data_IF_110251508680
#
_entry.id   IF_110251508680
#
_cell.length_a   1.000
_cell.length_b   1.000
_cell.length_c   1.000
_cell.angle_alpha   90.00
_cell.angle_beta   90.00
_cell.angle_gamma   90.00
#
_symmetry.space_group_name_H-M   'P 1'
#
loop_
_entity.id
_entity.type
_entity.pdbx_description
1 polymer ?
#
# COMPACT_ATOMS: atom_id res chain seq x y z
N UNK A 1 26.09 3.41 -24.45
CA UNK A 1 24.59 4.63 -25.03
C UNK A 1 25.26 6.31 -24.26
N UNK A 2 25.89 7.03 -25.02
CA UNK A 2 25.90 8.17 -24.43
C UNK A 2 24.58 9.14 -24.72
N UNK A 3 23.52 9.40 -23.89
CA UNK A 3 22.03 9.80 -24.13
C UNK A 3 21.86 10.83 -22.40
N UNK A 4 21.12 11.51 -22.36
CA UNK A 4 20.65 12.31 -21.35
C UNK A 4 19.18 11.60 -21.18
N UNK A 5 17.99 11.59 -20.29
CA UNK A 5 16.84 11.64 -20.21
C UNK A 5 16.22 12.40 -19.35
N UNK A 6 14.91 12.64 -20.30
CA UNK A 6 14.30 14.30 -19.66
C UNK A 6 13.58 14.01 -18.43
N UNK A 7 13.32 14.22 -17.20
CA UNK A 7 12.80 14.37 -16.08
C UNK A 7 11.87 15.15 -15.85
N UNK A 8 10.74 15.05 -15.85
CA UNK A 8 9.78 16.57 -15.44
C UNK A 8 9.85 16.26 -13.95
N UNK A 9 9.80 17.52 -13.72
CA UNK A 9 9.47 18.07 -12.13
C UNK A 9 8.43 17.70 -11.08
N UNK A 10 7.20 17.50 -11.97
CA UNK A 10 6.02 17.17 -11.50
C UNK A 10 5.92 15.38 -10.67
N UNK A 11 7.78 15.08 -11.02
CA UNK A 11 7.69 13.60 -10.74
C UNK A 11 7.80 13.63 -8.85
N UNK A 12 8.28 15.07 -8.35
CA UNK A 12 8.21 15.26 -6.82
C UNK A 12 6.87 15.12 -6.39
N UNK A 13 5.89 15.89 -7.42
CA UNK A 13 4.35 15.99 -6.54
C UNK A 13 4.03 14.47 -6.60
N UNK A 14 4.32 12.95 -7.02
CA UNK A 14 3.99 11.96 -7.42
C UNK A 14 4.40 10.46 -5.95
N UNK A 15 3.12 9.93 -6.35
CA UNK A 15 3.51 8.61 -5.33
C UNK A 15 4.93 7.98 -5.82
N UNK A 16 5.46 7.96 -7.20
CA UNK A 16 6.36 7.02 -7.58
C UNK A 16 7.88 8.21 -6.86
N UNK A 17 7.92 9.27 -6.74
CA UNK A 17 9.06 9.80 -5.64
C UNK A 17 9.35 9.10 -4.21
N UNK A 18 8.04 9.40 -3.90
CA UNK A 18 8.01 8.85 -2.28
C UNK A 18 8.19 7.85 -1.70
N UNK A 19 8.50 6.58 -2.54
CA UNK A 19 9.36 5.39 -2.54
C UNK A 19 10.65 5.13 -3.44
N UNK A 20 11.34 5.16 -2.88
CA UNK A 20 12.68 4.97 -3.30
C UNK A 20 12.82 3.93 -4.28
N UNK A 21 12.19 2.66 -3.78
CA UNK A 21 12.66 1.39 -4.64
C UNK A 21 11.14 1.62 -6.24
N UNK A 22 10.12 2.15 -6.00
CA UNK A 22 9.68 2.24 -7.22
C UNK A 22 10.13 3.29 -7.97
N UNK A 23 10.72 4.20 -7.38
CA UNK A 23 11.33 5.53 -7.98
C UNK A 23 12.89 4.81 -8.76
N UNK A 24 13.27 4.09 -8.32
CA UNK A 24 14.36 3.22 -8.92
C UNK A 24 13.96 2.68 -9.94
N UNK A 25 12.56 1.36 -10.07
CA UNK A 25 12.30 1.17 -10.76
C UNK A 25 11.70 1.74 -12.04
N UNK A 26 11.27 2.89 -11.90
CA UNK A 26 10.44 4.05 -13.06
C UNK A 26 11.67 4.55 -13.46
N UNK A 27 12.37 5.13 -13.17
CA UNK A 27 13.78 5.51 -14.03
C UNK A 27 14.32 4.06 -14.56
N UNK A 28 14.28 3.21 -14.78
CA UNK A 28 15.32 1.93 -14.85
C UNK A 28 14.19 1.52 -15.95
N UNK A 29 12.99 2.00 -16.07
CA UNK A 29 11.82 1.52 -17.36
C UNK A 29 12.33 2.69 -18.31
N UNK A 30 12.39 4.21 -18.13
CA UNK A 30 12.60 5.23 -18.61
C UNK A 30 13.86 5.16 -19.88
N UNK A 31 14.86 4.67 -18.46
CA UNK A 31 16.59 4.62 -19.52
C UNK A 31 16.00 3.28 -20.25
N UNK A 32 15.45 2.30 -19.75
CA UNK A 32 15.89 1.07 -21.18
C UNK A 32 15.01 1.14 -22.74
N UNK A 33 13.39 2.65 -22.15
CA UNK A 33 12.70 2.69 -23.65
C UNK A 33 13.89 2.70 -24.35
N UNK A 34 13.38 2.34 -25.79
CA UNK A 34 14.03 2.67 -26.77
C UNK A 34 13.51 4.20 -27.24
N UNK A 35 14.89 5.03 -27.88
CA UNK A 35 14.85 6.14 -28.34
C UNK A 35 14.03 6.40 -29.99
N UNK A 36 14.15 5.35 -30.51
CA UNK A 36 13.96 5.29 -32.05
C UNK A 36 13.49 3.71 -32.25
N UNK A 37 12.90 3.47 -33.30
CA UNK A 37 12.17 2.40 -33.70
C UNK A 37 13.28 1.56 -34.08
N UNK A 38 13.57 0.54 -32.85
CA UNK A 38 14.42 -0.63 -32.71
C UNK A 38 13.94 -1.70 -33.31
N UNK A 39 14.56 -2.94 -34.24
CA UNK A 39 14.90 -4.21 -33.74
C UNK A 39 15.74 -4.36 -32.79
N UNK A 40 15.16 -5.36 -32.20
CA UNK A 40 15.75 -6.41 -31.33
C UNK A 40 15.40 -7.91 -31.43
N UNK A 41 16.38 -8.84 -30.76
CA UNK A 41 16.37 -10.18 -31.46
C UNK A 41 16.18 -11.01 -29.84
N UNK A 42 15.07 -11.84 -29.85
CA UNK A 42 14.55 -12.35 -28.98
C UNK A 42 14.85 -13.98 -28.94
N UNK A 43 15.86 -14.37 -28.49
CA UNK A 43 16.07 -15.72 -28.99
C UNK A 43 16.70 -16.08 -30.91
N UNK A 44 15.31 -16.40 -31.47
CA UNK A 44 15.08 -16.93 -32.65
C UNK A 44 14.66 -15.94 -33.64
N UNK A 45 13.71 -15.08 -33.09
CA UNK A 45 12.76 -14.26 -33.42
C UNK A 45 12.90 -12.65 -33.45
N UNK A 46 12.84 -11.87 -34.63
CA UNK A 46 12.89 -10.55 -34.35
C UNK A 46 11.94 -9.65 -34.05
N UNK A 47 11.91 -8.88 -33.02
CA UNK A 47 10.69 -7.92 -32.42
C UNK A 47 10.93 -6.31 -32.50
N UNK A 48 10.55 -6.16 -33.43
CA UNK A 48 10.28 -4.70 -33.58
C UNK A 48 9.58 -3.96 -32.67
N UNK A 49 10.70 -3.10 -31.63
CA UNK A 49 10.09 -2.46 -30.92
C UNK A 49 9.65 -0.39 -31.65
N UNK A 50 8.72 -0.02 -31.26
CA UNK A 50 8.65 1.49 -31.22
C UNK A 50 9.45 2.43 -30.38
N UNK A 51 9.21 3.87 -30.30
CA UNK A 51 9.92 4.36 -29.42
C UNK A 51 8.83 4.08 -28.02
N UNK A 52 9.55 4.93 -26.76
CA UNK A 52 9.04 4.14 -25.48
C UNK A 52 9.13 2.93 -25.34
N UNK A 53 9.21 1.87 -26.10
CA UNK A 53 9.08 0.64 -25.78
C UNK A 53 10.44 -0.53 -26.18
N UNK A 54 10.38 -1.03 -24.64
CA UNK A 54 11.60 -2.28 -24.50
C UNK A 54 11.15 -3.40 -24.10
N UNK A 55 12.26 -4.60 -24.51
CA UNK A 55 11.34 -6.23 -23.78
C UNK A 55 11.70 -6.04 -22.62
N UNK A 56 11.02 -6.61 -21.44
CA UNK A 56 11.00 -7.10 -20.10
C UNK A 56 11.08 -8.44 -20.10
N UNK A 57 12.69 -8.62 -18.95
CA UNK A 57 12.33 -9.98 -18.41
C UNK A 57 12.89 -9.58 -16.87
N UNK A 58 11.68 -10.54 -15.95
CA UNK A 58 12.24 -10.70 -14.21
C UNK A 58 13.08 -10.66 -14.35
N UNK A 59 13.68 -12.00 -14.16
CA UNK A 59 14.87 -12.47 -13.87
C UNK A 59 16.33 -11.07 -14.30
N UNK A 60 16.14 -10.65 -15.40
CA UNK A 60 16.86 -9.85 -15.73
C UNK A 60 17.15 -8.37 -15.30
N UNK A 61 15.95 -7.94 -15.08
CA UNK A 61 15.63 -6.72 -14.13
C UNK A 61 16.05 -7.00 -12.94
N UNK A 62 16.18 -7.71 -12.15
CA UNK A 62 15.72 -8.56 -10.77
C UNK A 62 17.50 -8.43 -10.66
N UNK A 63 18.16 -8.45 -11.70
CA UNK A 63 19.62 -8.73 -11.84
C UNK A 63 20.03 -7.47 -12.05
N UNK A 64 19.93 -6.73 -12.19
CA UNK A 64 20.39 -5.33 -12.66
C UNK A 64 19.79 -4.50 -12.39
N UNK A 65 18.98 -4.24 -11.20
CA UNK A 65 18.48 -3.45 -10.27
C UNK A 65 18.97 -4.02 -8.83
N UNK A 66 19.59 -4.78 -8.46
CA UNK A 66 19.93 -6.31 -7.57
C UNK A 66 18.79 -5.77 -6.51
N UNK A 67 17.72 -6.33 -6.73
CA UNK A 67 16.10 -6.54 -5.83
C UNK A 67 15.71 -7.33 -6.36
N UNK A 68 15.11 -8.01 -5.59
CA UNK A 68 14.59 -9.81 -5.49
C UNK A 68 13.70 -9.58 -6.73
N UNK A 69 13.33 -11.08 -7.60
CA UNK A 69 12.42 -11.13 -8.84
C UNK A 69 10.41 -10.70 -7.99
N UNK A 70 10.29 -10.86 -7.06
CA UNK A 70 9.03 -10.71 -6.56
C UNK A 70 8.83 -9.04 -6.24
N UNK A 71 9.77 -8.36 -5.50
CA UNK A 71 10.05 -7.06 -5.83
C UNK A 71 9.92 -6.18 -7.07
N UNK A 72 10.26 -6.79 -8.24
CA UNK A 72 10.54 -5.80 -9.33
C UNK A 72 9.17 -6.26 -10.25
N UNK A 73 8.54 -7.71 -9.93
CA UNK A 73 7.62 -7.72 -10.39
C UNK A 73 6.47 -7.17 -9.82
N UNK A 74 6.30 -6.55 -8.51
CA UNK A 74 4.99 -6.16 -7.81
C UNK A 74 4.86 -4.57 -8.06
N UNK A 75 6.30 -4.10 -7.84
CA UNK A 75 6.37 -2.56 -8.64
C UNK A 75 6.19 -2.34 -10.12
N UNK A 76 6.38 -3.26 -11.15
CA UNK A 76 6.25 -3.14 -12.34
C UNK A 76 4.51 -3.18 -12.59
N UNK A 77 4.21 -4.09 -11.60
CA UNK A 77 2.58 -3.81 -11.32
C UNK A 77 1.60 -2.66 -10.99
N UNK A 78 2.49 -2.42 -9.78
CA UNK A 78 2.15 -0.83 -9.62
C UNK A 78 1.77 -0.24 -10.49
N UNK A 79 3.16 0.02 -11.33
CA UNK A 79 3.54 1.24 -12.46
C UNK A 79 2.34 0.96 -13.69
N UNK A 80 2.20 -0.13 -13.51
CA UNK A 80 0.78 -1.11 -14.56
C UNK A 80 -0.79 -0.27 -13.92
N UNK A 81 -0.63 -0.46 -12.89
CA UNK A 81 -2.13 -0.09 -12.03
C UNK A 81 -2.11 1.50 -12.36
N UNK A 82 -1.41 2.23 -12.02
CA UNK A 82 -1.09 3.72 -12.38
C UNK A 82 -1.10 4.29 -13.36
N UNK A 83 -1.05 3.34 -14.68
CA UNK A 83 -0.88 3.55 -16.06
C UNK A 83 0.32 4.93 -16.46
N UNK A 84 1.08 4.11 -15.43
CA UNK A 84 2.35 4.84 -16.24
C UNK A 84 2.80 3.94 -17.05
N UNK A 85 2.54 2.57 -17.43
CA UNK A 85 3.36 1.43 -18.13
C UNK A 85 2.58 0.93 -18.69
N UNK A 86 2.10 0.49 -20.15
CA UNK A 86 1.83 -0.80 -20.48
C UNK A 86 2.15 -1.95 -20.95
N UNK A 87 1.70 -3.37 -20.46
CA UNK A 87 2.33 -4.81 -20.38
C UNK A 87 1.97 -5.47 -21.25
N UNK A 88 2.51 -5.47 -22.46
CA UNK A 88 2.73 -6.74 -23.24
C UNK A 88 2.62 -7.86 -23.53
N UNK A 89 1.94 -8.89 -22.49
CA UNK A 89 3.22 -9.90 -22.38
C UNK A 89 2.51 -11.05 -23.68
N UNK A 90 3.65 -11.64 -24.21
CA UNK A 90 3.85 -12.91 -24.77
C UNK A 90 4.57 -14.16 -24.33
N UNK A 91 4.48 -15.29 -24.68
CA UNK A 91 4.64 -16.87 -24.36
C UNK A 91 6.07 -16.52 -23.68
N UNK A 92 7.23 -16.04 -24.23
CA UNK A 92 8.69 -15.85 -24.13
C UNK A 92 8.94 -14.99 -23.73
N UNK A 93 8.57 -13.12 -23.58
CA UNK A 93 8.74 -12.00 -23.43
C UNK A 93 7.73 -11.23 -23.03
N UNK A 94 7.69 -10.11 -22.24
CA UNK A 94 6.68 -9.13 -22.14
C UNK A 94 7.71 -8.05 -23.12
N UNK A 95 6.78 -6.88 -23.63
CA UNK A 95 7.19 -6.02 -24.07
C UNK A 95 6.29 -4.51 -23.10
N UNK A 96 7.48 -4.09 -23.01
CA UNK A 96 6.88 -2.98 -22.11
C UNK A 96 6.78 -1.41 -22.62
N UNK A 97 5.31 -0.66 -22.91
CA UNK A 97 5.32 0.55 -23.22
C UNK A 97 5.21 1.71 -22.17
N UNK A 98 6.33 2.26 -22.30
CA UNK A 98 6.10 3.76 -21.02
C UNK A 98 4.99 4.67 -21.67
N UNK A 99 4.33 5.22 -20.80
CA UNK A 99 2.75 5.63 -21.37
C UNK A 99 3.68 7.52 -21.38
N UNK A 100 2.93 8.18 -22.34
CA UNK A 100 3.61 9.70 -22.30
C UNK A 100 4.94 10.01 -22.84
N UNK A 101 5.62 9.02 -22.87
CA UNK A 101 7.35 8.88 -23.25
C UNK A 101 7.59 9.79 -24.03
N UNK A 102 6.68 9.48 -25.34
CA UNK A 102 6.71 10.91 -26.38
C UNK A 102 6.62 12.10 -26.13
N UNK A 103 5.76 12.73 -25.29
CA UNK A 103 5.26 13.97 -24.56
C UNK A 103 6.50 14.57 -23.90
N UNK A 104 7.36 13.49 -23.21
CA UNK A 104 8.28 13.70 -22.07
C UNK A 104 9.81 13.77 -22.82
N UNK A 105 9.47 13.10 -24.05
CA UNK A 105 11.11 12.77 -24.44
C UNK A 105 11.29 13.53 -26.18
N UNK A 106 9.87 13.77 -26.42
CA UNK A 106 10.43 14.97 -27.85
C UNK A 106 11.22 16.03 -27.58
N UNK A 107 12.36 16.70 -28.29
CA UNK A 107 12.93 17.41 -28.60
C UNK A 107 12.08 18.30 -29.32
N UNK A 108 11.38 19.61 -28.75
CA UNK A 108 10.73 20.23 -29.24
C UNK A 108 11.55 21.40 -28.37
N UNK A 109 12.99 21.80 -28.99
CA UNK A 109 12.87 23.65 -29.55
C UNK A 109 11.31 23.84 -30.48
N UNK A 110 11.16 23.26 -31.21
CA UNK A 110 10.32 23.35 -32.57
C UNK A 110 8.91 22.93 -32.36
N UNK A 111 7.76 24.27 -31.36
CA UNK A 111 6.47 24.58 -31.23
C UNK A 111 6.59 25.90 -31.59
N UNK A 112 6.69 26.56 -32.62
CA UNK A 112 6.09 27.39 -33.10
C UNK A 112 4.95 27.13 -34.31
N UNK A 113 3.88 27.43 -34.18
CA UNK A 113 2.36 27.62 -35.19
C UNK A 113 3.09 27.27 -36.73
N UNK A 114 2.39 26.42 -37.21
CA UNK A 114 1.77 26.26 -38.41
C UNK A 114 1.82 25.07 -39.27
N UNK A 115 0.50 24.77 -39.83
CA UNK A 115 0.08 23.88 -40.88
C UNK A 115 0.89 24.26 -42.18
N UNK A 116 0.78 23.10 -43.29
CA UNK A 116 0.70 23.31 -44.63
C UNK A 116 2.14 23.59 -45.22
N UNK A 117 2.47 22.70 -46.77
CA UNK A 117 3.05 23.12 -47.98
C UNK A 117 4.78 22.72 -47.96
N UNK A 118 4.61 22.40 -49.54
CA UNK A 118 6.00 22.41 -49.95
C UNK A 118 7.48 22.49 -50.00
N UNK A 119 8.52 22.51 -50.37
CA UNK A 119 9.62 22.35 -50.94
C UNK A 119 10.86 22.93 -50.55
N UNK A 120 12.28 22.74 -50.54
CA UNK A 120 13.11 23.16 -50.84
C UNK A 120 14.07 24.01 -49.82
N UNK A 121 15.22 23.87 -49.60
CA UNK A 121 17.19 22.67 -49.74
C UNK A 121 17.68 23.37 -49.16
N UNK A 122 19.09 22.60 -48.74
CA UNK A 122 20.14 23.12 -48.65
C UNK A 122 21.10 23.40 -47.26
N UNK A 123 21.17 23.16 -47.18
CA UNK A 123 23.11 23.42 -46.75
C UNK A 123 23.71 24.73 -45.38
N UNK A 124 24.51 23.87 -44.42
CA UNK A 124 26.06 23.99 -44.16
C UNK A 124 25.93 24.73 -43.04
N UNK A 125 26.57 24.49 -42.04
CA UNK A 125 27.87 24.60 -40.85
C UNK A 125 27.69 24.93 -39.41
N UNK A 126 28.07 24.69 -38.76
CA UNK A 126 28.55 24.83 -37.44
C UNK A 126 29.23 26.26 -36.75
N UNK A 127 28.58 25.65 -35.72
CA UNK A 127 29.90 26.70 -34.53
C UNK A 127 29.45 27.75 -33.32
N UNK A 128 29.93 26.73 -32.06
CA UNK A 128 30.42 28.21 -31.07
C UNK A 128 29.70 28.75 -30.22
N UNK A 129 29.41 28.50 -29.28
CA UNK A 129 29.75 29.10 -27.68
C UNK A 129 29.85 29.91 -27.59
N UNK A 130 28.92 30.49 -26.18
CA UNK A 130 28.94 31.73 -25.25
C UNK A 130 27.43 32.36 -25.23
N UNK A 131 27.03 33.04 -24.30
CA UNK A 131 27.20 33.67 -22.74
C UNK A 131 25.80 33.53 -22.08
N UNK A 132 26.48 33.85 -21.16
CA UNK A 132 25.58 33.33 -19.67
C UNK A 132 24.90 35.02 -19.36
N UNK A 133 23.38 34.66 -18.66
CA UNK A 133 22.79 35.23 -17.44
C UNK A 133 21.53 35.74 -17.79
N UNK A 134 20.93 35.45 -16.46
CA UNK A 134 19.89 36.24 -15.90
C UNK A 134 18.64 36.77 -16.54
N UNK A 135 17.21 36.34 -16.38
CA UNK A 135 16.30 36.86 -15.03
C UNK A 135 14.81 35.98 -14.89
N UNK A 136 13.98 35.86 -14.13
CA UNK A 136 13.28 35.09 -13.78
C UNK A 136 12.45 36.70 -14.39
N UNK A 137 11.11 36.22 -15.08
CA UNK A 137 9.69 36.44 -15.68
C UNK A 137 9.24 35.35 -15.57
N UNK A 138 8.36 35.42 -14.50
CA UNK A 138 7.16 34.65 -14.59
C UNK A 138 5.95 35.11 -15.21
N UNK A 139 5.17 34.65 -16.24
CA UNK A 139 4.29 35.67 -17.10
C UNK A 139 3.56 34.89 -17.89
N UNK A 140 3.86 33.47 -18.62
CA UNK A 140 3.17 32.95 -19.36
C UNK A 140 2.57 31.48 -18.58
N UNK A 141 2.93 30.94 -17.88
CA UNK A 141 2.36 29.71 -17.30
C UNK A 141 1.14 29.68 -17.18
N UNK A 142 0.83 30.59 -16.48
CA UNK A 142 -0.68 30.97 -15.67
C UNK A 142 -1.69 31.35 -17.53
N UNK A 143 -1.04 31.39 -18.32
CA UNK A 143 -2.05 31.48 -19.39
C UNK A 143 -1.74 30.18 -20.43
N UNK A 144 -0.87 29.07 -20.40
CA UNK A 144 -0.72 27.97 -20.73
C UNK A 144 -1.36 26.82 -20.23
N UNK A 145 -1.63 26.94 -18.71
CA UNK A 145 -2.35 26.09 -17.80
C UNK A 145 -4.14 26.73 -18.08
N UNK A 146 -4.03 27.65 -18.22
CA UNK A 146 -5.75 27.68 -19.17
C UNK A 146 -5.82 26.94 -20.36
N UNK A 147 -4.91 27.22 -21.42
CA UNK A 147 -5.21 26.79 -22.83
C UNK A 147 -5.11 25.33 -22.79
N UNK A 148 -4.39 24.73 -21.95
CA UNK A 148 -4.27 23.28 -22.14
C UNK A 148 -5.87 22.39 -21.07
N UNK A 149 -6.03 23.53 -20.06
CA UNK A 149 -7.11 22.84 -19.42
C UNK A 149 -8.28 23.06 -19.99
N UNK A 150 -8.64 24.71 -21.14
CA UNK A 150 -9.45 24.15 -21.90
C UNK A 150 -9.66 23.63 -23.23
N UNK A 151 -8.01 23.15 -23.84
CA UNK A 151 -7.76 22.37 -24.96
C UNK A 151 -8.62 20.68 -24.88
N UNK A 152 -8.56 20.49 -23.54
CA UNK A 152 -9.05 18.72 -22.84
C UNK A 152 -10.64 19.40 -22.69
N UNK A 153 -10.93 20.00 -22.54
CA UNK A 153 -12.50 20.50 -22.13
C UNK A 153 -12.87 20.72 -23.51
N UNK A 154 -12.56 21.36 -24.68
CA UNK A 154 -12.98 22.14 -25.61
C UNK A 154 -13.35 21.34 -26.83
N UNK A 155 -12.62 20.36 -27.06
CA UNK A 155 -13.00 19.49 -27.97
C UNK A 155 -14.29 18.47 -27.60
N UNK A 156 -14.58 18.34 -26.09
CA UNK A 156 -15.81 17.74 -25.75
C UNK A 156 -17.01 18.72 -24.82
N UNK A 157 -16.48 20.38 -25.22
CA UNK A 157 -17.10 21.16 -24.39
C UNK A 157 -18.87 21.29 -24.36
N UNK A 158 -19.12 20.89 -25.02
CA UNK A 158 -20.74 20.79 -25.74
C UNK A 158 -21.78 20.03 -24.89
N UNK A 159 -21.01 18.62 -23.97
CA UNK A 159 -21.51 18.19 -23.28
C UNK A 159 -21.21 17.97 -21.71
N UNK A 160 -20.27 18.56 -21.35
CA UNK A 160 -19.36 18.19 -20.02
C UNK A 160 -19.53 19.26 -18.66
N UNK A 161 -20.57 20.10 -18.81
CA UNK A 161 -20.96 21.14 -17.54
C UNK A 161 -22.06 20.08 -16.84
N UNK A 162 -21.85 19.27 -16.39
CA UNK A 162 -22.39 18.16 -15.28
C UNK A 162 -22.15 18.27 -14.08
N UNK A 163 -22.83 18.71 -12.54
CA UNK A 163 -22.46 18.79 -11.87
C UNK A 163 -22.07 17.37 -10.94
N UNK A 164 -22.13 16.33 -11.19
CA UNK A 164 -21.85 14.97 -11.33
C UNK A 164 -20.37 15.12 -11.48
N UNK A 165 -19.89 15.18 -12.45
CA UNK A 165 -18.80 15.07 -13.14
C UNK A 165 -17.85 16.55 -12.02
N UNK A 166 -17.85 17.65 -11.45
CA UNK A 166 -17.45 18.70 -10.86
C UNK A 166 -17.31 17.57 -9.63
N UNK A 167 -18.56 16.88 -9.34
CA UNK A 167 -18.68 16.61 -7.88
C UNK A 167 -17.49 15.26 -7.55
N UNK A 168 -17.29 14.42 -8.69
CA UNK A 168 -16.98 13.57 -8.50
C UNK A 168 -15.25 14.16 -8.70
N UNK A 169 -14.44 14.75 -9.44
CA UNK A 169 -13.38 15.48 -9.38
C UNK A 169 -13.37 16.05 -7.73
N UNK A 170 -13.57 16.86 -7.34
CA UNK A 170 -13.57 17.54 -5.90
C UNK A 170 -13.23 16.40 -4.74
N UNK A 171 -14.27 15.22 -4.79
CA UNK A 171 -14.16 14.43 -3.51
C UNK A 171 -13.68 12.75 -3.81
N UNK A 172 -13.81 12.23 -5.23
CA UNK A 172 -12.90 11.19 -5.96
C UNK A 172 -11.24 11.44 -6.65
N UNK A 173 -11.07 12.60 -7.04
CA UNK A 173 -10.20 12.72 -7.22
C UNK A 173 -9.61 13.18 -8.85
N UNK A 174 -8.37 12.97 -9.37
CA UNK A 174 -8.79 12.66 -10.90
C UNK A 174 -9.82 12.00 -12.02
N UNK A 175 -10.69 12.00 -12.44
CA UNK A 175 -11.13 11.68 -13.53
C UNK A 175 -10.63 10.67 -14.67
N UNK A 176 -11.07 9.52 -14.55
CA UNK A 176 -10.31 8.70 -15.86
C UNK A 176 -11.42 8.94 -16.51
N UNK A 177 -10.80 9.16 -17.85
CA UNK A 177 -11.95 9.58 -19.05
C UNK A 177 -12.35 7.91 -19.27
N UNK A 178 -12.77 6.94 -19.25
CA UNK A 178 -13.79 5.44 -19.20
C UNK A 178 -14.95 6.29 -18.00
N UNK A 179 -14.51 6.91 -16.69
CA UNK A 179 -15.28 7.31 -15.67
C UNK A 179 -16.10 8.02 -15.57
N UNK A 180 -15.36 9.33 -16.95
CA UNK A 180 -16.00 10.29 -16.63
C UNK A 180 -16.96 9.59 -18.63
N UNK A 181 -17.22 9.08 -19.28
CA UNK A 181 -18.08 8.45 -20.15
C UNK A 181 -19.04 7.93 -19.75
N UNK A 182 -18.51 6.53 -18.30
CA UNK A 182 -19.88 6.25 -17.75
C UNK A 182 -20.57 7.26 -16.85
N UNK A 183 -20.16 7.97 -16.41
CA UNK A 183 -20.78 9.04 -15.44
C UNK A 183 -21.52 10.04 -16.13
N UNK A 184 -21.32 10.45 -18.24
CA UNK A 184 -21.87 10.98 -18.86
C UNK A 184 -23.35 9.68 -19.26
N UNK A 185 -23.31 8.88 -19.17
CA UNK A 185 -23.93 8.09 -19.59
C UNK A 185 -25.34 7.55 -18.41
N UNK A 186 -24.64 7.33 -17.48
CA UNK A 186 -25.98 7.19 -16.24
C UNK A 186 -26.88 8.75 -15.83
N UNK A 187 -25.99 10.10 -16.52
CA UNK A 187 -26.86 11.17 -16.00
C UNK A 187 -27.97 11.09 -16.92
N UNK A 188 -27.80 10.64 -18.45
CA UNK A 188 -28.55 10.39 -19.57
C UNK A 188 -29.89 9.66 -19.09
N UNK A 189 -29.74 8.77 -18.22
CA UNK A 189 -30.86 7.55 -17.70
C UNK A 189 -31.61 8.23 -16.26
N UNK A 190 -30.89 8.52 -15.65
CA UNK A 190 -30.82 9.17 -13.74
C UNK A 190 -31.24 10.61 -13.64
N UNK A 191 -30.14 11.53 -14.64
CA UNK A 191 -30.03 12.77 -13.89
C UNK A 191 -29.01 13.10 -13.09
N UNK A 192 -28.29 14.17 -12.71
CA UNK A 192 -27.60 14.29 -12.44
C UNK A 192 -27.86 14.50 -10.36
N UNK A 193 -29.07 14.64 -10.42
CA UNK A 193 -28.64 14.78 -8.41
C UNK A 193 -28.92 14.28 -7.81
N UNK A 194 -29.31 12.70 -8.88
CA UNK A 194 -29.32 11.38 -8.06
C UNK A 194 -27.88 10.99 -8.36
N UNK A 195 -27.15 11.38 -8.76
CA UNK A 195 -25.76 10.70 -8.79
C UNK A 195 -24.97 11.35 -7.98
N UNK A 196 -25.20 12.50 -7.92
CA UNK A 196 -24.43 13.34 -6.69
C UNK A 196 -24.70 12.52 -5.55
N UNK A 197 -26.15 12.24 -5.32
CA UNK A 197 -26.64 11.42 -4.04
C UNK A 197 -25.61 9.99 -3.92
N UNK A 198 -25.76 9.37 -5.01
CA UNK A 198 -24.99 8.50 -4.79
C UNK A 198 -23.69 8.48 -4.44
N UNK A 199 -23.08 9.57 -4.93
CA UNK A 199 -21.46 9.99 -4.76
C UNK A 199 -21.32 9.94 -3.41
N UNK A 200 -22.26 10.83 -2.81
CA UNK A 200 -22.17 11.35 -1.10
C UNK A 200 -22.39 10.13 -0.54
N UNK A 201 -23.47 9.34 -0.19
CA UNK A 201 -23.60 7.91 0.32
C UNK A 201 -22.50 6.89 0.05
N UNK A 202 -21.31 7.00 -1.07
CA UNK A 202 -19.99 6.09 -1.24
C UNK A 202 -18.81 6.93 -0.04
N UNK A 203 -18.78 8.19 0.30
CA UNK A 203 -18.00 8.96 0.96
C UNK A 203 -18.75 8.85 2.28
N UNK A 204 -20.06 8.87 2.87
CA UNK A 204 -20.53 8.50 4.20
C UNK A 204 -20.34 7.32 4.37
N UNK A 205 -20.10 6.28 3.68
CA UNK A 205 -20.14 5.11 4.08
C UNK A 205 -18.12 4.71 3.70
N UNK A 206 -17.36 5.97 3.30
CA UNK A 206 -15.83 5.64 3.65
C UNK A 206 -15.40 4.86 2.29
N UNK A 207 -16.01 4.84 1.45
CA UNK A 207 -16.35 3.48 0.13
C UNK A 207 -15.82 4.76 -1.40
N UNK A 208 -14.80 5.62 -1.15
CA UNK A 208 -14.74 6.69 -2.36
C UNK A 208 -14.13 5.88 -3.29
N UNK A 209 -15.11 5.31 -4.03
CA UNK A 209 -15.29 3.95 -5.54
C UNK A 209 -16.03 4.37 -6.58
N UNK A 210 -15.54 4.51 -7.82
CA UNK A 210 -16.67 4.79 -8.79
C UNK A 210 -17.28 3.51 -8.89
N UNK A 211 -17.07 2.18 -8.73
CA UNK A 211 -17.60 0.82 -8.85
C UNK A 211 -18.67 0.66 -7.45
N UNK A 212 -18.49 1.50 -6.56
CA UNK A 212 -19.57 1.68 -4.84
C UNK A 212 -20.62 2.26 -5.51
N UNK A 213 -20.92 3.33 -5.97
CA UNK A 213 -21.54 4.49 -6.54
C UNK A 213 -22.02 3.83 -7.46
N UNK A 214 -21.33 2.87 -8.76
CA UNK A 214 -22.22 2.41 -9.50
C UNK A 214 -23.21 1.41 -9.16
N UNK A 215 -22.66 0.60 -7.89
CA UNK A 215 -23.66 -0.70 -7.20
C UNK A 215 -24.79 0.16 -6.41
N UNK A 216 -24.66 0.97 -5.71
CA UNK A 216 -25.95 1.94 -5.42
C UNK A 216 -26.40 2.46 -6.64
N UNK A 217 -25.79 3.05 -7.65
CA UNK A 217 -27.23 3.57 -8.80
C UNK A 217 -27.60 2.03 -9.36
N UNK A 218 -27.22 0.70 -9.67
CA UNK A 218 -27.85 -0.16 -9.99
C UNK A 218 -28.82 -0.72 -9.13
N UNK A 219 -29.00 -0.70 -7.54
CA UNK A 219 -29.31 -1.31 -6.62
C UNK A 219 -30.56 -0.18 -6.97
N UNK A 220 -30.86 1.13 -7.14
CA UNK A 220 -31.79 1.94 -7.42
C UNK A 220 -32.92 1.85 -8.43
N UNK A 221 -31.63 1.65 -9.74
CA UNK A 221 -32.57 0.91 -11.17
C UNK A 221 -33.61 -0.15 -10.57
N UNK A 222 -33.21 -1.04 -10.10
CA UNK A 222 -33.44 -2.50 -9.45
C UNK A 222 -34.89 -1.87 -8.28
N UNK A 223 -34.64 -0.96 -8.00
CA UNK A 223 -35.84 -0.53 -6.76
C UNK A 223 -36.66 0.20 -7.72
N UNK A 224 -36.43 0.94 -8.91
CA UNK A 224 -37.51 1.90 -9.51
C UNK A 224 -37.16 2.92 -8.52
N UNK A 225 -36.25 3.64 -8.11
CA UNK A 225 -35.96 4.73 -7.53
C UNK A 225 -34.99 5.80 -8.28
N UNK A 226 -36.05 7.00 -9.15
CA UNK A 226 -35.54 7.85 -9.75
C UNK A 226 -35.18 9.51 -9.56
N UNK A 227 -36.11 9.52 -7.79
CA UNK A 227 -35.73 11.01 -7.26
C UNK A 227 -35.10 10.41 -6.23
N UNK A 228 -34.70 11.99 -5.75
CA UNK A 228 -33.62 12.35 -4.68
C UNK A 228 -34.25 11.78 -3.62
N UNK A 229 -35.27 12.56 -3.22
CA UNK A 229 -36.32 12.21 -2.45
C UNK A 229 -36.67 10.71 -1.92
N UNK A 230 -36.77 9.78 -3.18
CA UNK A 230 -37.07 8.24 -3.26
C UNK A 230 -35.55 7.88 -2.53
N UNK A 231 -34.52 8.38 -3.08
CA UNK A 231 -32.80 7.76 -2.38
C UNK A 231 -33.10 8.09 -0.91
N UNK A 232 -33.62 9.08 -0.33
CA UNK A 232 -33.21 9.41 0.90
C UNK A 232 -34.40 8.72 1.54
N UNK A 233 -35.58 8.47 1.35
CA UNK A 233 -36.23 7.43 1.95
C UNK A 233 -35.46 6.30 2.03
N UNK A 234 -35.15 5.36 1.03
CA UNK A 234 -34.62 4.14 0.99
C UNK A 234 -33.30 4.26 2.34
N UNK A 235 -32.55 5.34 2.66
CA UNK A 235 -31.34 5.29 3.24
C UNK A 235 -31.84 5.42 4.67
N UNK A 236 -32.88 5.81 4.82
CA UNK A 236 -33.84 5.67 6.28
C UNK A 236 -34.26 4.44 6.37
N UNK A 237 -34.99 3.74 5.57
CA UNK A 237 -35.50 2.41 5.69
C UNK A 237 -33.92 1.06 6.10
N UNK A 238 -33.14 1.65 5.01
CA UNK A 238 -31.57 0.71 4.80
C UNK A 238 -30.70 0.74 6.53
N UNK A 239 -30.89 2.15 6.93
CA UNK A 239 -30.65 2.31 8.20
C UNK A 239 -31.22 1.42 9.29
N UNK A 240 -32.78 1.80 9.28
CA UNK A 240 -33.60 1.26 10.37
C UNK A 240 -33.57 -0.06 9.70
N UNK A 241 -33.12 -0.78 9.20
CA UNK A 241 -33.10 -2.59 9.05
C UNK A 241 -31.94 -2.82 9.14
N UNK A 242 -31.02 -2.26 9.09
CA UNK A 242 -29.58 -2.75 9.78
C UNK A 242 -29.31 -2.07 11.29
N UNK A 243 -30.07 -1.46 11.95
CA UNK A 243 -30.12 -1.50 13.33
C UNK A 243 -31.42 -2.47 13.78
N UNK A 244 -32.04 -3.20 13.27
CA UNK A 244 -32.62 -4.01 13.69
C UNK A 244 -32.48 -5.54 13.59
N UNK A 245 -31.29 -5.61 12.75
CA UNK A 245 -30.40 -6.48 12.53
C UNK A 245 -29.57 -6.82 13.30
N UNK A 246 -28.94 -6.05 13.58
CA UNK A 246 -28.23 -6.25 15.15
C UNK A 246 -28.52 -6.15 16.36
N UNK A 247 -30.18 -6.11 16.64
CA UNK A 247 -30.98 -6.00 17.73
C UNK A 247 -30.87 -8.10 17.49
N UNK A 248 -31.56 -8.78 16.59
CA UNK A 248 -31.89 -9.94 16.58
C UNK A 248 -30.48 -11.05 16.44
N UNK A 249 -29.12 -10.37 15.97
CA UNK A 249 -28.00 -10.96 15.76
C UNK A 249 -27.41 -11.23 17.46
N UNK A 250 -27.89 -10.11 18.58
CA UNK A 250 -27.27 -10.53 19.86
C UNK A 250 -27.91 -11.28 20.53
N UNK A 251 -29.02 -12.09 19.55
CA UNK A 251 -29.91 -12.77 20.26
C UNK A 251 -29.71 -14.65 19.96
N UNK A 252 -28.90 -14.44 18.85
CA UNK A 252 -28.21 -15.74 18.13
C UNK A 252 -26.86 -16.18 18.18
N UNK A 253 -26.35 -16.14 19.06
CA UNK A 253 -24.78 -16.91 19.15
C UNK A 253 -25.63 -18.32 20.44
N UNK A 254 -25.78 -19.25 19.51
CA UNK A 254 -26.14 -20.23 19.96
C UNK A 254 -24.80 -20.94 20.83
N UNK A 255 -24.38 -20.91 21.94
CA UNK A 255 -23.54 -20.73 23.04
C UNK A 255 -23.28 -22.51 22.63
N UNK A 256 -22.37 -22.88 22.09
CA UNK A 256 -21.40 -24.34 21.85
C UNK A 256 -21.62 -24.47 23.36
N UNK A 257 -22.01 -26.33 23.61
CA UNK A 257 -21.93 -26.63 25.29
C UNK A 257 -20.84 -26.52 25.16
N UNK A 258 -19.66 -26.04 26.28
CA UNK A 258 -18.58 -26.38 26.29
C UNK A 258 -18.56 -26.93 27.89
N UNK A 259 -17.52 -28.34 27.67
CA UNK A 259 -17.43 -29.01 28.71
C UNK A 259 -17.27 -28.54 30.16
N UNK A 260 -17.80 -28.96 31.13
CA UNK A 260 -17.51 -28.63 32.05
C UNK A 260 -16.03 -28.25 32.75
N UNK A 261 -15.16 -29.25 32.28
CA UNK A 261 -13.51 -29.47 32.68
C UNK A 261 -12.57 -27.70 31.87
N UNK A 262 -13.75 -27.12 30.84
CA UNK A 262 -13.15 -25.97 29.98
C UNK A 262 -13.70 -24.57 30.68
N UNK A 263 -15.00 -24.67 31.41
CA UNK A 263 -15.31 -23.58 32.37
C UNK A 263 -14.42 -23.47 33.30
N UNK A 264 -14.61 -24.49 33.99
CA UNK A 264 -13.53 -24.94 35.57
C UNK A 264 -11.91 -24.52 35.40
N UNK A 265 -11.44 -23.90 34.06
CA UNK A 265 -9.96 -23.86 33.87
C UNK A 265 -9.23 -22.93 34.21
N UNK A 266 -10.46 -21.47 34.49
CA UNK A 266 -9.86 -20.22 34.88
C UNK A 266 -9.60 -20.49 36.39
N UNK A 267 -10.76 -21.28 37.16
CA UNK A 267 -10.58 -21.27 38.58
C UNK A 267 -9.61 -22.19 38.90
N UNK A 268 -9.35 -23.19 38.33
CA UNK A 268 -8.24 -23.89 38.78
C UNK A 268 -6.65 -22.85 38.23
N UNK A 269 -6.62 -22.11 37.33
CA UNK A 269 -5.43 -21.45 37.05
C UNK A 269 -5.28 -20.53 38.40
N UNK A 270 -6.41 -20.02 38.58
CA UNK A 270 -6.63 -18.70 40.02
C UNK A 270 -5.72 -19.75 41.34
N UNK A 271 -6.76 -21.04 41.25
CA UNK A 271 -6.41 -21.84 42.56
C UNK A 271 -5.06 -22.26 42.66
N UNK A 272 -4.31 -22.57 41.60
CA UNK A 272 -2.68 -22.48 41.21
C UNK A 272 -1.76 -21.26 41.89
N UNK A 273 -2.46 -19.86 41.18
CA UNK A 273 -1.49 -18.78 41.58
C UNK A 273 -1.32 -18.53 43.05
N UNK A 274 -2.28 -18.90 43.90
CA UNK A 274 -2.34 -18.87 45.10
C UNK A 274 -2.17 -19.59 45.92
N UNK A 275 -1.45 -20.80 45.77
CA UNK A 275 -0.77 -21.47 46.69
C UNK A 275 0.67 -21.36 46.83
N UNK A 276 1.10 -20.78 47.69
CA UNK A 276 2.92 -20.72 48.23
C UNK A 276 3.44 -22.04 47.83
N UNK A 277 4.68 -22.22 46.85
CA UNK A 277 5.52 -23.23 46.91
C UNK A 277 5.58 -23.93 47.99
N UNK A 278 5.28 -25.74 47.97
CA UNK A 278 6.53 -25.61 49.41
C UNK A 278 7.39 -26.14 49.09
N UNK A 279 8.33 -26.30 50.40
CA UNK A 279 10.08 -25.95 50.53
C UNK A 279 10.26 -27.25 49.43
N UNK A 280 9.73 -28.33 49.70
CA UNK A 280 10.06 -29.34 48.89
C UNK A 280 10.01 -29.13 47.31
N UNK A 281 9.00 -28.46 46.97
CA UNK A 281 9.24 -27.53 45.35
C UNK A 281 9.75 -26.47 45.35
N UNK A 282 10.33 -25.76 46.05
CA UNK A 282 11.43 -24.46 46.04
C UNK A 282 12.71 -25.52 45.41
N UNK A 283 13.26 -26.61 46.48
CA UNK A 283 14.20 -27.20 46.83
C UNK A 283 14.48 -27.76 45.43
N UNK A 284 13.50 -28.68 44.67
CA UNK A 284 13.36 -29.23 43.35
C UNK A 284 13.61 -28.74 42.68
N UNK A 285 13.37 -26.86 42.26
CA UNK A 285 13.30 -25.69 41.54
C UNK A 285 14.69 -25.66 41.59
N UNK A 286 15.57 -25.42 42.63
CA UNK A 286 17.17 -25.03 42.88
C UNK A 286 18.08 -26.23 42.42
N UNK A 287 17.50 -27.27 42.88
CA UNK A 287 18.34 -28.39 42.05
C UNK A 287 18.48 -28.83 40.78
N UNK A 288 17.16 -28.45 40.34
CA UNK A 288 16.91 -28.74 39.01
C UNK A 288 17.76 -27.82 38.20
N UNK A 289 17.52 -26.09 38.76
CA UNK A 289 18.34 -25.31 37.90
C UNK A 289 19.82 -25.09 37.84
N UNK A 290 20.72 -25.88 39.31
CA UNK A 290 21.54 -26.05 39.17
C UNK A 290 22.61 -27.40 38.35
N UNK A 291 21.51 -28.20 37.80
CA UNK A 291 21.77 -29.46 37.20
C UNK A 291 22.00 -28.69 35.67
N UNK A 292 21.08 -27.63 35.52
CA UNK A 292 20.95 -26.81 34.02
C UNK A 292 22.01 -26.29 34.32
N UNK A 293 23.16 -25.75 35.04
CA UNK A 293 23.74 -25.08 35.37
C UNK A 293 23.59 -23.87 35.17
N UNK A 294 22.74 -23.25 35.89
CA UNK A 294 21.77 -21.54 35.62
C UNK A 294 22.68 -20.91 36.47
N UNK A 295 23.17 -20.04 36.59
CA UNK A 295 23.66 -18.28 37.16
C UNK A 295 22.64 -18.46 38.30
N UNK A 296 23.34 -17.66 39.54
CA UNK A 296 22.74 -17.75 40.67
C UNK A 296 21.73 -16.84 40.59
N UNK A 297 21.91 -15.65 39.79
CA UNK A 297 20.72 -14.66 39.67
C UNK A 297 19.51 -15.74 39.03
N UNK A 298 19.58 -16.40 38.53
CA UNK A 298 18.52 -16.93 37.79
C UNK A 298 18.15 -17.91 38.32
N UNK A 299 18.56 -18.49 39.56
CA UNK A 299 18.39 -19.80 40.61
C UNK A 299 17.50 -18.96 41.56
N UNK A 300 17.86 -17.36 41.88
CA UNK A 300 17.16 -17.12 42.88
C UNK A 300 15.64 -16.27 42.66
N UNK A 301 15.77 -15.51 40.82
CA UNK A 301 14.79 -15.44 40.17
C UNK A 301 13.67 -16.64 40.27
N UNK A 302 13.59 -17.86 39.94
CA UNK A 302 13.10 -18.48 39.87
C UNK A 302 12.21 -19.32 41.14
N UNK A 303 12.77 -18.58 42.19
CA UNK A 303 12.38 -18.96 43.75
C UNK A 303 11.50 -17.47 44.43
N UNK A 304 11.11 -16.75 43.03
CA UNK A 304 11.27 -15.14 43.38
C UNK A 304 11.75 -14.31 44.75
N UNK A 305 13.19 -14.65 45.04
CA UNK A 305 13.96 -14.34 46.28
C UNK A 305 13.60 -14.48 47.21
N UNK A 306 12.86 -15.34 48.24
CA UNK A 306 12.21 -15.66 48.96
C UNK A 306 13.39 -16.49 49.80
N UNK A 307 14.24 -16.61 49.35
CA UNK A 307 15.43 -17.40 50.13
C UNK A 307 17.13 -16.98 49.85
N UNK A 308 17.64 -16.55 50.66
CA UNK A 308 19.14 -16.04 50.38
C UNK A 308 19.98 -17.33 50.03
N UNK A 309 20.42 -17.85 49.14
CA UNK A 309 21.41 -18.80 49.00
C UNK A 309 22.50 -18.25 48.54
N UNK A 310 23.52 -18.39 49.33
CA UNK A 310 24.92 -17.78 49.00
C UNK A 310 25.80 -18.23 47.47
N UNK A 311 26.75 -17.91 47.17
CA UNK A 311 27.74 -18.73 46.30
C UNK A 311 28.24 -20.41 46.67
N UNK A 312 28.45 -20.27 48.11
CA UNK A 312 29.38 -21.63 48.35
C UNK A 312 28.08 -22.61 48.76
N UNK A 313 26.51 -21.84 49.27
CA UNK A 313 24.96 -23.20 49.11
C UNK A 313 25.03 -23.53 48.15
N UNK A 314 25.22 -23.03 46.87
CA UNK A 314 25.19 -23.35 45.23
C UNK A 314 26.44 -24.20 45.09
N UNK A 315 27.59 -24.05 45.17
CA UNK A 315 28.14 -25.13 45.30
C UNK A 315 28.34 -26.11 46.02
N UNK A 316 28.11 -25.93 47.31
CA UNK A 316 27.80 -27.30 48.50
C UNK A 316 26.48 -28.05 47.56
N UNK A 317 25.67 -27.64 47.37
CA UNK A 317 23.92 -28.29 46.56
C UNK A 317 25.37 -29.48 45.71
N UNK A 318 25.93 -28.49 45.14
CA UNK A 318 26.18 -28.90 43.49
C UNK A 318 27.58 -29.89 43.72
N UNK A 319 28.60 -30.00 45.00
CA UNK A 319 29.37 -30.77 44.84
C UNK A 319 28.61 -31.81 46.20
N UNK A 320 27.59 -32.10 46.29
CA UNK A 320 26.50 -32.89 46.77
C UNK A 320 26.84 -33.42 48.20
N UNK A 321 26.94 -32.52 48.88
CA UNK A 321 27.64 -32.25 50.89
C UNK A 321 26.51 -31.65 51.05
N UNK A 322 25.40 -30.94 50.63
CA UNK A 322 23.95 -30.58 51.45
C UNK A 322 23.15 -30.95 50.62
N UNK A 323 21.84 -31.34 51.06
CA UNK A 323 20.95 -30.95 50.07
C UNK A 323 20.10 -30.16 50.05
N UNK A 324 19.59 -29.07 48.81
CA UNK A 324 18.63 -27.62 48.70
C UNK A 324 17.66 -27.86 50.17
N UNK A 325 16.86 -28.58 50.05
CA UNK A 325 15.88 -28.93 51.16
C UNK A 325 16.77 -28.53 52.20
N UNK A 326 18.00 -28.95 52.98
CA UNK A 326 18.36 -28.58 53.94
C UNK A 326 18.71 -27.41 54.43
N UNK A 327 19.28 -26.86 53.73
CA UNK A 327 19.73 -25.37 53.46
C UNK A 327 18.67 -24.63 53.60
N UNK A 328 17.24 -24.60 52.75
CA UNK A 328 15.95 -24.17 52.85
C UNK A 328 15.75 -24.17 54.88
N UNK A 329 15.48 -25.25 54.71
CA UNK A 329 15.11 -25.57 56.40
C UNK A 329 15.91 -24.74 57.63
N UNK A 330 17.24 -24.92 57.56
CA UNK A 330 18.42 -24.19 58.20
C UNK A 330 18.25 -22.38 58.22
N UNK A 331 17.83 -22.04 56.93
CA UNK A 331 17.62 -20.76 56.81
C UNK A 331 16.28 -20.35 57.43
N UNK A 332 15.21 -20.86 57.35
CA UNK A 332 13.59 -20.65 58.43
C UNK A 332 14.37 -20.55 59.56
N UNK A 333 15.08 -21.51 60.32
CA UNK A 333 14.80 -21.56 61.49
C UNK A 333 15.81 -20.54 62.44
N UNK A 334 16.96 -19.96 61.26
CA UNK A 334 17.55 -19.12 61.61
C UNK A 334 16.81 -17.57 61.19
N UNK A 335 15.55 -17.37 60.63
CA UNK A 335 14.74 -16.36 60.75
C UNK A 335 14.03 -16.39 62.00
N UNK A 336 13.49 -17.80 62.48
CA UNK A 336 12.87 -17.47 63.70
C UNK A 336 13.40 -17.28 64.59
N UNK A 337 14.82 -17.30 64.58
CA UNK A 337 15.47 -17.06 66.08
C UNK A 337 15.67 -15.30 66.26
N UNK A 338 15.65 -14.84 65.20
CA UNK A 338 15.69 -13.38 65.06
C UNK A 338 14.70 -11.96 65.02
N UNK A 339 13.64 -12.30 65.70
CA UNK A 339 12.54 -11.20 66.55
C UNK A 339 12.61 -10.62 67.55
N UNK A 340 13.29 -9.25 67.90
CA UNK A 340 12.54 -8.84 69.10
C UNK A 340 11.33 -7.81 69.13
#
# INVERSE_FOLDING_TARGET
MQGWLKLHRKILHSEIFENEKLLKVFIYCLTKASHKSTESRVGRQKVTLKPGQFIFGRKKAASELSMNESTVRDYIKILQEDSVISINTTNKYSVITVENWGIYQSNDEEYDNKTTAEKQQDDNSSSSERQQKDTYKNGRELKEVKNVKEFITTTTSERLDCDSIQFYQNNFGIIRPQISEEIVKWVEDLGDPLIVEAMKRSLDRNKPTWGYVKSILQSWINKGIRTVEQADAEEVEYKNKQANKATYSKQSQSQEVLPEWFKNRDEQEKHHINKKPSIEDTARTIELAIKLKRSRENILESIDDRYNLSEEDIASIRDGKCSAIDILLEQLKLSVAGEP
#
